data_IF_125997734927
#
_entry.id   IF_125997734927
#
_cell.length_a   1.000
_cell.length_b   1.000
_cell.length_c   1.000
_cell.angle_alpha   90.00
_cell.angle_beta   90.00
_cell.angle_gamma   90.00
#
_symmetry.space_group_name_H-M   'P 1'
#
loop_
_entity.id
_entity.type
_entity.pdbx_description
1 polymer ?
#
# COMPACT_ATOMS: atom_id res chain seq x y z
N UNK A 1 -12.98 -25.06 37.42
CA UNK A 1 -13.08 -24.27 38.02
C UNK A 1 -13.16 -23.91 36.32
N UNK A 2 -13.44 -22.37 35.44
CA UNK A 2 -13.11 -22.41 34.14
C UNK A 2 -11.75 -21.85 33.92
N UNK A 3 -11.13 -22.50 32.84
CA UNK A 3 -9.62 -21.86 32.56
C UNK A 3 -10.08 -20.16 31.82
N UNK A 4 -9.88 -19.05 32.60
CA UNK A 4 -9.47 -17.83 32.17
C UNK A 4 -9.26 -18.02 30.37
N UNK A 5 -9.80 -17.95 29.48
CA UNK A 5 -9.34 -17.26 27.97
C UNK A 5 -8.04 -17.05 27.92
N UNK A 6 -7.04 -17.90 27.66
CA UNK A 6 -6.02 -17.52 27.58
C UNK A 6 -5.67 -16.83 25.89
N UNK A 7 -5.97 -15.30 26.72
CA UNK A 7 -6.10 -14.11 25.47
C UNK A 7 -4.35 -14.45 24.94
N UNK A 8 -4.33 -15.02 23.63
CA UNK A 8 -2.29 -15.00 23.24
C UNK A 8 -2.04 -13.50 22.99
N UNK A 9 -0.87 -13.67 23.72
CA UNK A 9 -0.12 -12.20 23.09
C UNK A 9 -0.70 -11.26 21.40
N UNK A 10 -1.17 -11.98 20.37
CA UNK A 10 -1.93 -11.74 19.34
C UNK A 10 -3.12 -11.02 19.68
N UNK A 11 -3.77 -11.77 20.37
CA UNK A 11 -5.02 -11.44 20.76
C UNK A 11 -5.67 -10.35 21.81
N UNK A 12 -4.46 -9.99 22.48
CA UNK A 12 -4.14 -8.70 22.84
C UNK A 12 -4.04 -7.62 22.49
N UNK A 13 -2.89 -7.58 21.26
CA UNK A 13 -2.79 -6.46 19.98
C UNK A 13 -3.91 -6.41 19.29
N UNK A 14 -4.31 -7.19 19.22
CA UNK A 14 -5.58 -7.40 18.17
C UNK A 14 -6.65 -6.15 18.99
N UNK A 15 -6.89 -6.98 19.71
CA UNK A 15 -7.50 -5.58 20.84
C UNK A 15 -7.63 -4.41 20.85
N UNK A 16 -5.98 -3.82 21.70
CA UNK A 16 -5.28 -2.86 21.43
C UNK A 16 -5.50 -2.18 20.32
N UNK A 17 -5.97 -2.75 18.93
CA UNK A 17 -5.98 -1.77 17.62
C UNK A 17 -7.64 -2.02 17.72
N UNK A 18 -8.05 -2.87 17.63
CA UNK A 18 -9.81 -2.58 17.28
C UNK A 18 -10.39 -1.60 18.21
N UNK A 19 -10.03 -1.11 19.09
CA UNK A 19 -10.57 -0.34 20.28
C UNK A 19 -9.73 0.97 19.95
N UNK A 20 -8.60 0.90 19.46
CA UNK A 20 -8.44 2.21 18.93
C UNK A 20 -9.35 3.16 17.38
N UNK A 21 -8.95 1.81 16.92
CA UNK A 21 -10.00 2.08 15.47
C UNK A 21 -11.46 2.86 15.82
N UNK A 22 -12.23 2.12 17.29
CA UNK A 22 -13.36 2.56 17.18
C UNK A 22 -13.57 3.55 18.11
N UNK A 23 -12.47 4.18 18.71
CA UNK A 23 -12.26 5.25 18.83
C UNK A 23 -11.89 6.72 17.71
N UNK A 24 -11.12 6.29 17.21
CA UNK A 24 -11.03 6.80 15.89
C UNK A 24 -12.61 6.94 15.01
N UNK A 25 -13.52 5.97 14.59
CA UNK A 25 -14.53 6.03 14.22
C UNK A 25 -15.70 6.97 15.27
N UNK A 26 -15.76 6.98 16.38
CA UNK A 26 -16.36 7.92 16.97
C UNK A 26 -16.03 9.00 17.49
N UNK A 27 -14.65 9.77 17.12
CA UNK A 27 -13.91 11.00 17.06
C UNK A 27 -14.45 11.71 15.96
N UNK A 28 -14.12 11.30 14.54
CA UNK A 28 -14.37 11.59 13.13
C UNK A 28 -16.03 11.49 12.60
N UNK A 29 -16.75 11.13 13.57
CA UNK A 29 -17.76 10.72 13.26
C UNK A 29 -17.98 9.41 11.70
N UNK A 30 -17.25 8.53 11.56
CA UNK A 30 -16.47 7.97 10.81
C UNK A 30 -17.47 6.31 11.21
N UNK A 31 -18.17 6.43 9.60
CA UNK A 31 -19.03 4.98 10.00
C UNK A 31 -18.17 3.98 9.56
N UNK A 32 -18.57 2.38 10.00
CA UNK A 32 -17.31 1.47 9.26
C UNK A 32 -17.39 1.42 8.20
N UNK A 33 -17.97 1.89 7.02
CA UNK A 33 -17.84 1.49 5.61
C UNK A 33 -16.82 2.76 5.43
N UNK A 34 -16.98 4.03 5.79
CA UNK A 34 -16.18 5.02 5.21
C UNK A 34 -14.60 4.86 6.30
N UNK A 35 -14.49 4.15 7.38
CA UNK A 35 -13.27 3.59 7.84
C UNK A 35 -12.62 2.73 7.11
N UNK A 36 -13.13 2.14 6.39
CA UNK A 36 -13.10 0.72 5.45
C UNK A 36 -12.22 1.77 4.43
N UNK A 37 -13.43 2.64 3.65
CA UNK A 37 -12.61 3.44 2.49
C UNK A 37 -11.26 4.21 2.58
N UNK A 38 -11.48 5.16 3.89
CA UNK A 38 -10.34 5.51 4.04
C UNK A 38 -8.84 4.71 4.58
N UNK A 39 -9.19 3.03 4.93
CA UNK A 39 -7.96 1.97 5.01
C UNK A 39 -7.20 1.65 3.75
N UNK A 40 -8.77 1.80 2.52
CA UNK A 40 -7.90 1.83 1.28
C UNK A 40 -7.55 2.26 0.64
N UNK A 41 -7.81 4.07 0.86
CA UNK A 41 -7.08 5.16 0.03
C UNK A 41 -5.44 5.52 0.81
N UNK A 42 -5.29 4.91 1.75
CA UNK A 42 -4.16 4.67 2.60
C UNK A 42 -3.19 3.70 1.91
N UNK A 43 -3.76 2.61 1.83
CA UNK A 43 -2.99 1.20 1.00
C UNK A 43 -2.49 1.51 -0.09
N UNK A 44 -3.96 2.25 -1.18
CA UNK A 44 -3.49 2.37 -2.64
C UNK A 44 -2.27 3.84 -2.62
N UNK A 45 -1.91 3.96 -1.79
CA UNK A 45 -0.92 5.36 -1.77
C UNK A 45 0.21 4.69 -1.51
N UNK A 46 0.25 4.08 0.08
CA UNK A 46 1.51 3.36 0.21
C UNK A 46 1.83 2.50 -1.13
N UNK A 47 0.69 1.93 -1.70
CA UNK A 47 1.60 0.65 -3.01
C UNK A 47 1.95 2.09 -3.75
N UNK A 48 1.66 2.98 -4.46
CA UNK A 48 2.60 4.01 -5.15
C UNK A 48 3.24 4.64 -4.88
N UNK A 49 3.32 4.45 -3.66
CA UNK A 49 4.76 5.57 -3.03
C UNK A 49 5.84 4.55 -3.39
N UNK A 50 5.56 2.87 -2.89
CA UNK A 50 6.58 2.41 -2.76
C UNK A 50 6.74 1.85 -4.58
N UNK A 51 5.83 2.07 -5.19
CA UNK A 51 6.10 1.95 -6.69
C UNK A 51 7.06 3.31 -7.17
N UNK A 52 6.88 4.15 -6.77
CA UNK A 52 7.65 5.60 -7.16
C UNK A 52 9.16 5.13 -6.44
N UNK A 53 8.99 5.25 -4.75
CA UNK A 53 10.36 5.03 -4.39
C UNK A 53 11.19 3.80 -5.24
N UNK A 54 10.80 2.62 -5.73
CA UNK A 54 11.66 1.99 -6.76
C UNK A 54 11.01 2.63 -8.26
N UNK A 55 12.15 3.45 -8.54
CA UNK A 55 11.39 3.48 -10.28
C UNK A 55 12.22 2.19 -10.32
N UNK A 56 11.97 1.84 -11.10
CA UNK A 56 12.51 0.61 -12.31
C UNK A 56 12.74 1.40 -13.02
N UNK A 57 14.07 1.96 -13.19
CA UNK A 57 15.07 2.68 -14.10
C UNK A 57 14.91 1.31 -15.03
N UNK A 58 13.84 0.93 -16.07
CA UNK A 58 13.57 0.60 -17.09
C UNK A 58 14.69 1.66 -18.03
N UNK A 59 16.02 1.56 -17.75
CA UNK A 59 16.75 2.14 -18.45
C UNK A 59 16.46 2.16 -20.16
N UNK A 60 16.18 2.46 -21.18
CA UNK A 60 15.95 2.86 -21.87
C UNK A 60 17.27 2.28 -22.79
N UNK A 61 16.93 1.03 -23.16
CA UNK A 61 18.49 0.25 -23.30
C UNK A 61 18.33 1.19 -25.08
N UNK A 62 19.25 2.02 -25.43
CA UNK A 62 18.85 1.88 -26.83
C UNK A 62 19.67 0.86 -27.67
N UNK A 63 18.25 0.27 -28.41
CA UNK A 63 19.23 -1.22 -29.39
C UNK A 63 20.45 -0.46 -30.13
N UNK A 64 21.37 -1.16 -29.21
CA UNK A 64 22.88 -1.84 -30.02
C UNK A 64 22.55 -2.15 -31.42
N UNK A 65 22.19 -1.44 -32.49
CA UNK A 65 21.83 -2.06 -34.23
C UNK A 65 22.99 -0.59 -34.48
N UNK A 66 23.89 -1.08 -35.69
CA UNK A 66 24.61 -0.63 -35.94
C UNK A 66 23.11 0.82 -37.17
N UNK A 67 23.51 2.38 -36.83
CA UNK A 67 23.03 3.30 -37.91
C UNK A 67 23.65 3.28 -39.31
N UNK A 68 22.69 2.80 -40.05
CA UNK A 68 22.83 2.37 -41.17
C UNK A 68 22.36 3.82 -41.73
N UNK A 69 22.54 5.09 -42.23
CA UNK A 69 21.96 6.33 -42.55
C UNK A 69 21.49 5.76 -44.01
N UNK A 70 20.23 6.46 -44.64
CA UNK A 70 19.43 5.98 -45.11
C UNK A 70 20.39 6.91 -46.90
N UNK A 71 20.82 6.16 -47.97
CA UNK A 71 21.22 6.29 -48.97
C UNK A 71 20.14 7.92 -49.20
N UNK A 72 21.09 8.93 -49.93
CA UNK A 72 20.93 10.04 -50.50
C UNK A 72 20.58 9.97 -51.67
N UNK A 73 19.72 10.27 -52.53
CA UNK A 73 19.15 9.88 -53.89
C UNK A 73 19.02 11.30 -54.58
N UNK A 74 19.93 11.51 -55.92
CA UNK A 74 19.88 12.52 -56.45
C UNK A 74 18.85 11.90 -57.41
#
# INVERSE_FOLDING_TARGET
MPVPPQHTLQAKKLMGIVHRLQQIMVNENLTPAELVGCAEIVRNNFGRIHDISNPKIEAFIPARGPIVPPPRRP
#
